data_IF_403631208090
#
_entry.id   IF_403631208090
#
_cell.length_a   1.000
_cell.length_b   1.000
_cell.length_c   1.000
_cell.angle_alpha   90.00
_cell.angle_beta   90.00
_cell.angle_gamma   90.00
#
_symmetry.space_group_name_H-M   'P 1'
#
loop_
_entity.id
_entity.type
_entity.pdbx_description
1 polymer ?
#
# COMPACT_ATOMS: atom_id res chain seq x y z
N UNK A 1 -20.90 16.46 14.77
CA UNK A 1 -20.66 15.97 13.53
C UNK A 1 -21.74 14.59 13.25
N UNK A 2 -22.34 15.30 12.00
CA UNK A 2 -23.58 14.32 11.62
C UNK A 2 -23.15 13.40 10.82
N UNK A 3 -23.78 11.99 11.48
CA UNK A 3 -23.25 10.90 10.44
C UNK A 3 -23.76 10.69 8.89
N UNK A 4 -24.40 11.51 8.59
CA UNK A 4 -24.95 11.44 7.33
C UNK A 4 -23.79 11.89 6.29
N UNK A 5 -23.00 13.18 6.82
CA UNK A 5 -22.00 13.57 6.32
C UNK A 5 -20.79 12.87 5.77
N UNK A 6 -20.71 11.97 6.59
CA UNK A 6 -19.38 10.58 6.08
C UNK A 6 -19.41 10.34 4.49
N UNK A 7 -18.72 10.41 4.18
CA UNK A 7 -18.33 9.15 2.78
C UNK A 7 -17.93 7.55 2.82
N UNK A 8 -18.93 6.81 2.15
CA UNK A 8 -19.21 5.87 2.65
C UNK A 8 -17.33 5.02 2.97
N UNK A 9 -17.37 3.68 4.07
CA UNK A 9 -16.47 3.31 4.61
C UNK A 9 -16.07 2.14 3.12
N UNK A 10 -14.55 2.55 2.56
CA UNK A 10 -13.99 1.56 2.10
C UNK A 10 -12.97 0.78 2.82
N UNK A 11 -13.02 -0.76 2.89
CA UNK A 11 -11.79 -1.06 3.55
C UNK A 11 -11.85 -2.54 2.90
N UNK A 12 -10.71 -2.95 2.84
CA UNK A 12 -10.30 -4.76 2.40
C UNK A 12 -10.82 -5.54 3.44
N UNK A 13 -11.26 -6.61 2.99
CA UNK A 13 -11.73 -7.88 3.65
C UNK A 13 -11.48 -9.38 3.41
N UNK A 14 -11.27 -10.48 4.50
CA UNK A 14 -11.43 -11.19 4.39
C UNK A 14 -12.52 -12.08 3.15
N UNK A 15 -13.63 -11.73 3.45
CA UNK A 15 -14.99 -12.14 2.80
C UNK A 15 -14.88 -12.04 1.41
N UNK A 16 -14.37 -10.94 1.04
CA UNK A 16 -14.31 -11.07 -0.04
C UNK A 16 -12.89 -11.07 -0.83
N UNK A 17 -12.33 -11.29 -0.02
CA UNK A 17 -10.96 -12.08 -1.20
C UNK A 17 -9.62 -11.30 -1.21
N UNK A 18 -10.01 -9.43 -0.19
CA UNK A 18 -9.13 -8.47 -0.63
C UNK A 18 -8.57 -8.57 0.87
N UNK A 19 -8.30 -9.25 1.64
CA UNK A 19 -7.37 -9.27 2.61
C UNK A 19 -7.09 -10.99 2.61
N UNK A 20 -5.74 -11.29 2.54
CA UNK A 20 -5.30 -12.15 2.31
C UNK A 20 -4.22 -12.33 2.93
N UNK A 21 -4.04 -13.95 3.59
CA UNK A 21 -2.32 -14.44 4.21
C UNK A 21 -1.12 -13.53 3.81
N UNK A 22 -0.15 -13.51 5.00
CA UNK A 22 0.86 -12.88 3.92
C UNK A 22 1.75 -13.64 3.32
N UNK A 23 1.27 -15.02 3.49
CA UNK A 23 2.09 -16.23 2.55
C UNK A 23 1.55 -16.04 1.18
N UNK A 24 0.52 -15.88 0.67
CA UNK A 24 -0.30 -15.71 -0.27
C UNK A 24 -0.20 -14.68 -0.94
N UNK A 25 0.23 -13.28 -0.32
CA UNK A 25 0.59 -12.36 -0.81
C UNK A 25 2.02 -11.99 -1.00
N UNK A 26 3.22 -13.31 -0.52
CA UNK A 26 4.39 -13.19 -0.97
C UNK A 26 4.46 -13.78 -2.03
N UNK A 27 3.27 -14.71 -2.49
CA UNK A 27 3.27 -15.61 -3.66
C UNK A 27 3.00 -15.02 -5.02
N UNK A 28 1.72 -14.03 -4.81
CA UNK A 28 1.48 -12.82 -5.81
C UNK A 28 1.57 -12.55 -6.14
N UNK A 29 2.67 -11.23 -5.25
CA UNK A 29 3.15 -10.16 -5.74
C UNK A 29 4.16 -9.71 -6.63
N UNK A 30 3.89 -8.95 -7.60
CA UNK A 30 4.91 -8.61 -8.90
C UNK A 30 5.92 -9.07 -8.76
N UNK A 31 7.16 -9.72 -9.39
CA UNK A 31 8.34 -9.23 -9.58
C UNK A 31 9.16 -8.03 -9.82
N UNK A 32 8.82 -7.34 -9.05
CA UNK A 32 9.03 -5.89 -9.73
C UNK A 32 11.13 -5.98 -9.14
N UNK A 33 11.50 -4.80 -10.20
CA UNK A 33 13.12 -5.34 -10.38
C UNK A 33 13.16 -4.00 -9.22
N UNK A 34 13.73 -5.03 -8.04
CA UNK A 34 13.91 -3.55 -6.76
C UNK A 34 13.31 -3.92 -5.34
N UNK A 35 12.16 -4.56 -5.91
CA UNK A 35 11.52 -5.26 -4.21
C UNK A 35 11.83 -6.23 -4.30
N UNK A 36 11.54 -6.24 -2.82
CA UNK A 36 11.52 -7.52 -2.11
C UNK A 36 10.75 -7.63 -1.17
N UNK A 37 9.94 -9.16 -0.59
CA UNK A 37 9.03 -8.93 0.26
C UNK A 37 9.88 -9.23 1.93
N UNK A 38 9.39 -8.51 2.35
CA UNK A 38 9.74 -8.65 3.70
C UNK A 38 9.27 -9.90 4.37
N UNK A 39 10.17 -10.63 5.17
CA UNK A 39 9.99 -11.61 5.57
C UNK A 39 9.42 -11.65 7.28
N UNK A 40 9.89 -10.14 7.73
CA UNK A 40 9.71 -10.18 9.18
C UNK A 40 8.12 -9.51 9.16
N UNK A 41 7.31 -9.87 10.08
CA UNK A 41 6.15 -9.58 10.60
C UNK A 41 5.41 -9.56 11.72
N UNK A 42 4.81 -9.09 12.31
CA UNK A 42 4.55 -8.97 13.38
C UNK A 42 3.92 -10.38 14.29
N UNK A 43 4.39 -11.28 14.60
CA UNK A 43 3.92 -12.47 15.23
C UNK A 43 3.50 -11.84 16.75
N UNK A 44 2.18 -11.40 16.32
CA UNK A 44 1.26 -11.48 17.85
C UNK A 44 0.73 -13.34 18.12
N UNK A 45 1.03 -13.63 19.47
CA UNK A 45 0.15 -14.19 20.24
C UNK A 45 -0.86 -14.28 21.33
N UNK A 46 -2.02 -14.57 21.86
CA UNK A 46 -2.66 -14.71 22.22
C UNK A 46 -1.87 -14.67 23.94
N UNK A 47 -1.70 -14.36 25.10
CA UNK A 47 -1.20 -13.53 26.29
C UNK A 47 -1.84 -13.98 27.31
N UNK A 48 -2.15 -15.57 27.89
CA UNK A 48 -2.59 -15.82 29.16
C UNK A 48 -2.23 -15.11 30.31
N UNK A 49 -2.83 -14.93 31.09
CA UNK A 49 -2.37 -14.03 32.22
C UNK A 49 -2.88 -14.44 33.70
N UNK A 50 -4.14 -15.24 33.17
CA UNK A 50 -4.50 -16.11 34.09
C UNK A 50 -6.13 -15.98 34.50
N UNK A 51 -6.94 -16.75 35.22
CA UNK A 51 -7.84 -16.48 34.63
C UNK A 51 -8.74 -15.14 35.58
N UNK A 52 -7.90 -14.55 36.74
CA UNK A 52 -8.62 -13.54 36.92
C UNK A 52 -8.57 -12.10 36.49
N UNK A 53 -7.47 -12.52 35.32
CA UNK A 53 -7.07 -10.70 34.72
C UNK A 53 -8.13 -10.27 34.19
N UNK A 54 -9.21 -11.04 32.91
CA UNK A 54 -10.34 -10.01 32.70
C UNK A 54 -11.68 -9.80 34.01
N UNK A 55 -11.60 -10.45 34.71
CA UNK A 55 -12.66 -10.45 36.12
C UNK A 55 -12.23 -9.23 36.78
N UNK A 56 -10.80 -9.05 37.05
CA UNK A 56 -10.67 -8.02 38.37
C UNK A 56 -9.98 -6.73 37.66
N UNK A 57 -9.62 -6.75 36.14
CA UNK A 57 -9.57 -5.19 35.49
C UNK A 57 -7.69 -5.38 35.82
N UNK A 58 -7.06 -6.65 35.85
CA UNK A 58 -5.29 -7.16 35.68
C UNK A 58 -4.80 -7.33 36.81
N UNK A 59 -5.56 -8.20 37.61
CA UNK A 59 -4.96 -9.00 38.79
C UNK A 59 -4.04 -10.34 37.85
N UNK A 60 -2.90 -10.00 37.96
CA UNK A 60 -1.83 -11.41 37.47
C UNK A 60 -1.31 -12.24 38.10
N UNK A 61 -2.49 -13.73 37.77
CA UNK A 61 -2.05 -14.95 38.49
C UNK A 61 -1.38 -15.89 37.51
N UNK A 62 -0.55 -15.65 36.54
CA UNK A 62 0.28 -16.18 35.82
C UNK A 62 1.54 -15.73 34.98
N UNK A 63 2.42 -16.12 36.17
CA UNK A 63 3.69 -14.94 35.89
C UNK A 63 5.22 -15.98 35.70
N UNK A 64 5.89 -16.09 34.65
CA UNK A 64 5.69 -15.47 33.47
C UNK A 64 4.07 -15.69 32.76
N UNK A 65 3.40 -15.23 32.05
CA UNK A 65 2.41 -15.25 31.33
C UNK A 65 2.04 -16.60 30.39
N UNK A 66 1.52 -17.83 30.22
CA UNK A 66 1.68 -18.51 29.13
C UNK A 66 1.19 -18.09 27.64
N UNK A 67 1.63 -17.84 26.16
CA UNK A 67 1.56 -17.65 24.95
C UNK A 67 0.57 -18.88 24.18
N UNK A 68 -0.44 -18.18 23.96
CA UNK A 68 -1.84 -19.11 23.68
C UNK A 68 -1.35 -19.14 22.05
N UNK A 69 -2.42 -19.59 21.16
CA UNK A 69 -2.33 -19.68 19.44
C UNK A 69 -2.09 -18.28 19.12
N UNK A 70 -1.46 -18.25 18.04
CA UNK A 70 -0.70 -17.04 17.15
C UNK A 70 -1.70 -16.01 16.44
N UNK A 71 -1.89 -14.96 16.23
CA UNK A 71 -3.34 -14.82 15.59
C UNK A 71 -2.84 -14.49 13.99
N UNK A 72 -3.96 -14.84 13.56
CA UNK A 72 -3.79 -14.65 11.80
C UNK A 72 -3.76 -13.24 11.55
N UNK A 73 -2.34 -13.40 10.76
CA UNK A 73 -2.01 -11.81 10.08
C UNK A 73 -2.94 -11.86 8.65
N UNK A 74 -3.35 -10.63 8.30
CA UNK A 74 -3.81 -10.32 6.75
C UNK A 74 -3.29 -9.31 6.85
N UNK A 75 -3.34 -9.32 5.36
CA UNK A 75 -2.82 -8.11 4.33
C UNK A 75 -3.55 -7.71 3.47
N UNK A 76 -3.51 -6.51 2.57
CA UNK A 76 -4.71 -6.20 1.00
C UNK A 76 -3.97 -7.03 0.16
N UNK A 77 -4.85 -6.98 -0.68
CA UNK A 77 -3.77 -7.95 -2.24
C UNK A 77 -3.09 -6.42 -3.13
N UNK A 78 -1.82 -6.79 -3.51
CA UNK A 78 -1.80 -6.30 -4.76
C UNK A 78 -2.32 -5.77 -5.60
N UNK A 79 -2.13 -5.25 -6.71
CA UNK A 79 -2.81 -5.10 -7.90
C UNK A 79 -1.37 -5.78 -9.08
N UNK A 80 -0.91 -5.46 -10.22
CA UNK A 80 -0.34 -5.38 -11.11
C UNK A 80 1.04 -4.58 -10.73
N UNK A 81 0.76 -3.60 -10.02
CA UNK A 81 1.97 -2.53 -9.95
C UNK A 81 2.75 -2.74 -8.66
N UNK A 82 2.08 -3.38 -7.92
CA UNK A 82 2.42 -3.97 -6.39
C UNK A 82 1.95 -2.59 -5.62
N UNK A 83 0.78 -2.39 -6.03
CA UNK A 83 0.08 -1.08 -5.05
C UNK A 83 -1.86 -1.97 -4.88
N UNK A 84 -1.86 -1.12 -3.84
CA UNK A 84 -3.29 -1.75 -2.95
C UNK A 84 -4.02 -1.13 -3.75
N UNK A 85 -5.19 -2.23 -4.34
CA UNK A 85 -6.16 -2.11 -5.45
C UNK A 85 -7.55 -1.23 -4.52
N UNK A 86 -7.87 -1.99 -3.06
CA UNK A 86 -8.53 -1.66 -2.12
C UNK A 86 -8.59 -0.19 -1.18
N UNK A 87 -9.82 -0.06 -0.78
CA UNK A 87 -9.87 1.03 -0.33
C UNK A 87 -9.87 2.19 -0.69
N UNK A 88 -10.10 3.34 -0.03
CA UNK A 88 -9.67 4.66 -0.56
C UNK A 88 -8.38 5.00 -1.13
N UNK A 89 -8.20 5.28 -2.36
CA UNK A 89 -7.25 5.16 -3.30
C UNK A 89 -7.00 6.99 -3.65
N UNK A 90 -5.68 7.52 -2.79
CA UNK A 90 -5.51 8.78 -3.47
C UNK A 90 -4.96 8.78 -4.58
N UNK A 91 -4.50 10.11 -4.95
CA UNK A 91 -4.55 10.46 -6.57
C UNK A 91 -3.55 9.55 -7.08
N UNK A 92 -2.05 9.87 -6.28
CA UNK A 92 -0.90 9.07 -6.10
C UNK A 92 -0.96 7.95 -6.47
N UNK A 93 -1.78 6.79 -6.05
CA UNK A 93 -2.29 5.80 -6.36
C UNK A 93 -2.61 5.32 -7.33
N UNK A 94 -4.11 6.18 -7.34
CA UNK A 94 -5.34 6.27 -8.91
C UNK A 94 -3.93 6.57 -10.08
N UNK A 95 -2.98 7.15 -10.12
CA UNK A 95 -2.37 8.07 -11.04
C UNK A 95 -1.25 7.39 -10.40
N UNK A 96 -0.51 6.32 -10.56
CA UNK A 96 0.84 6.29 -10.00
C UNK A 96 1.94 6.16 -11.26
N UNK A 97 2.81 7.10 -10.71
CA UNK A 97 4.19 6.87 -10.92
C UNK A 97 5.08 5.47 -10.69
N UNK A 98 5.04 4.86 -10.19
CA UNK A 98 5.87 3.92 -9.47
C UNK A 98 4.84 3.16 -8.45
N UNK A 99 5.71 2.19 -7.55
CA UNK A 99 5.07 1.26 -6.49
C UNK A 99 5.48 2.02 -5.46
N UNK A 100 4.58 1.95 -4.33
CA UNK A 100 4.83 2.49 -2.98
C UNK A 100 4.78 1.20 -1.97
N UNK A 101 5.61 0.60 -1.63
CA UNK A 101 6.00 -0.11 -0.60
C UNK A 101 5.98 0.28 0.53
N UNK A 102 4.59 -0.11 1.69
CA UNK A 102 4.90 0.08 3.22
C UNK A 102 6.20 -0.06 3.74
N UNK A 103 7.03 -0.65 3.47
CA UNK A 103 8.61 -1.40 4.02
C UNK A 103 9.70 -1.11 2.38
N UNK A 104 10.54 -1.20 3.88
CA UNK A 104 12.13 -1.28 3.28
C UNK A 104 13.13 -2.37 3.57
N UNK A 105 13.47 -2.84 2.78
CA UNK A 105 14.64 -3.71 3.37
C UNK A 105 15.99 -3.80 2.49
N UNK A 106 16.82 -4.06 3.67
CA UNK A 106 18.37 -4.19 3.63
C UNK A 106 18.79 -5.14 2.17
N UNK A 107 19.37 -4.57 1.39
CA UNK A 107 20.10 -5.41 0.53
C UNK A 107 21.38 -5.85 0.36
N UNK A 108 22.18 -5.50 1.48
CA UNK A 108 23.36 -5.44 1.84
C UNK A 108 23.86 -5.34 3.10
N UNK A 109 24.73 -5.67 3.59
CA UNK A 109 25.44 -5.85 5.14
C UNK A 109 25.04 -6.62 5.95
N UNK A 110 25.23 -6.48 7.04
CA UNK A 110 24.63 -7.24 7.66
C UNK A 110 23.30 -7.30 7.99
N UNK A 111 22.74 -8.44 8.34
CA UNK A 111 20.93 -8.59 8.27
C UNK A 111 20.50 -8.10 6.94
N UNK A 112 20.84 -8.69 5.85
CA UNK A 112 20.20 -8.35 4.82
C UNK A 112 18.79 -9.03 4.54
N UNK A 113 17.69 -8.33 4.18
CA UNK A 113 16.40 -9.48 4.28
C UNK A 113 15.78 -8.45 5.30
N UNK A 114 16.65 -8.14 6.36
CA UNK A 114 15.41 -7.39 7.79
C UNK A 114 14.98 -6.02 7.31
N UNK A 115 14.23 -5.26 8.08
CA UNK A 115 13.44 -4.31 7.54
C UNK A 115 14.69 -2.99 7.85
N UNK A 116 15.02 -1.81 6.96
CA UNK A 116 15.53 -0.66 6.93
C UNK A 116 15.17 0.89 7.30
N UNK A 117 14.59 0.53 8.85
CA UNK A 117 13.93 1.24 9.76
C UNK A 117 12.23 1.34 9.38
N UNK A 118 11.68 2.88 9.39
CA UNK A 118 10.55 2.54 9.99
C UNK A 118 9.65 3.37 8.53
N UNK A 119 10.63 3.61 7.21
CA UNK A 119 10.03 4.46 6.09
C UNK A 119 10.38 3.67 4.94
N UNK A 120 9.02 3.79 4.62
CA UNK A 120 8.61 2.50 2.79
C UNK A 120 9.42 3.13 1.85
N UNK A 121 9.30 2.44 1.10
CA UNK A 121 10.18 2.64 -0.39
C UNK A 121 9.36 3.14 -1.39
N UNK A 122 9.64 3.76 -2.73
CA UNK A 122 9.44 3.91 -3.72
C UNK A 122 10.15 3.69 -5.09
N UNK A 123 9.52 3.03 -5.66
CA UNK A 123 10.00 2.07 -7.21
C UNK A 123 9.16 2.64 -8.57
N UNK A 124 9.99 3.61 -9.19
CA UNK A 124 9.10 4.62 -10.05
C UNK A 124 8.93 3.64 -11.59
N UNK A 125 8.25 3.73 -11.94
CA UNK A 125 8.22 3.11 -13.19
C UNK A 125 9.10 3.58 -14.06
N UNK A 126 9.90 2.83 -15.19
CA UNK A 126 10.40 3.45 -16.21
C UNK A 126 9.84 3.74 -17.03
N UNK A 127 10.37 4.94 -17.82
CA UNK A 127 9.87 6.17 -18.78
C UNK A 127 9.26 5.03 -20.10
N UNK A 128 10.06 4.43 -20.64
CA UNK A 128 9.60 3.81 -21.67
C UNK A 128 9.61 2.33 -22.12
N UNK A 129 8.66 2.06 -23.16
CA UNK A 129 8.75 0.67 -22.88
C UNK A 129 10.14 -0.25 -23.11
N UNK A 130 10.94 0.63 -23.99
CA UNK A 130 12.39 -0.34 -24.12
C UNK A 130 12.98 -0.51 -23.25
N UNK A 131 12.58 0.56 -22.39
CA UNK A 131 13.60 0.33 -20.79
C UNK A 131 12.96 -0.45 -20.08
N UNK A 132 11.49 -0.71 -19.87
CA UNK A 132 10.75 -1.54 -19.24
C UNK A 132 11.50 -3.09 -19.37
N UNK A 133 11.59 -3.16 -21.18
CA UNK A 133 11.62 -4.89 -21.83
C UNK A 133 13.21 -5.03 -21.16
N UNK A 134 14.01 -4.10 -21.32
CA UNK A 134 15.18 -4.37 -20.51
C UNK A 134 15.93 -4.63 -19.46
N UNK A 135 14.57 -3.84 -18.63
CA UNK A 135 15.05 -4.24 -17.36
C UNK A 135 14.00 -5.30 -16.89
N UNK A 136 13.37 -6.22 -17.10
CA UNK A 136 12.12 -7.24 -16.97
C UNK A 136 11.62 -6.74 -16.36
N UNK A 137 10.70 -5.36 -16.35
CA UNK A 137 9.89 -4.74 -15.32
C UNK A 137 8.50 -5.54 -15.74
N UNK A 138 7.73 -6.26 -14.79
CA UNK A 138 6.50 -6.56 -15.62
C UNK A 138 5.19 -5.39 -15.49
N UNK A 139 5.79 -4.36 -14.99
CA UNK A 139 4.76 -3.26 -14.55
C UNK A 139 4.80 -2.60 -16.17
N UNK A 140 3.93 -1.69 -16.29
CA UNK A 140 3.61 -0.49 -17.57
C UNK A 140 4.79 0.48 -17.57
N UNK A 141 5.52 0.83 -18.56
CA UNK A 141 6.49 2.13 -18.27
C UNK A 141 5.31 3.82 -18.27
N UNK A 142 5.80 4.48 -17.92
CA UNK A 142 5.16 5.76 -17.86
C UNK A 142 4.29 6.03 -19.44
N UNK A 143 5.68 5.92 -20.17
CA UNK A 143 4.61 6.03 -21.81
C UNK A 143 3.60 5.20 -22.28
N UNK A 144 3.71 3.57 -21.54
CA UNK A 144 2.54 2.87 -22.05
C UNK A 144 1.01 3.13 -21.36
N UNK A 145 1.26 3.95 -20.52
CA UNK A 145 0.35 3.92 -19.45
C UNK A 145 -0.48 5.51 -19.72
N UNK A 146 0.26 6.70 -20.14
CA UNK A 146 0.13 7.81 -20.41
C UNK A 146 0.04 8.41 -21.58
N UNK A 147 0.83 7.75 -22.45
CA UNK A 147 1.01 8.25 -23.94
C UNK A 147 2.32 9.63 -23.80
N UNK A 148 1.73 10.88 -23.12
CA UNK A 148 2.45 11.87 -23.06
C UNK A 148 2.24 12.35 -21.87
N UNK A 149 2.91 13.94 -21.88
CA UNK A 149 2.76 14.89 -21.11
C UNK A 149 0.99 15.02 -20.45
N UNK A 150 0.15 15.45 -21.57
CA UNK A 150 -0.89 15.53 -21.60
C UNK A 150 -2.06 14.50 -21.24
N UNK A 151 -1.70 13.00 -21.48
CA UNK A 151 -2.60 12.08 -21.42
C UNK A 151 -2.18 12.05 -19.77
N UNK A 152 -0.88 11.80 -19.06
CA UNK A 152 -1.20 11.92 -17.55
C UNK A 152 -1.45 13.38 -17.40
N UNK A 153 -1.35 14.91 -17.29
CA UNK A 153 -2.44 15.60 -16.85
C UNK A 153 -3.69 15.49 -16.45
N UNK A 154 -4.45 14.74 -17.72
CA UNK A 154 -5.91 14.06 -18.08
C UNK A 154 -6.18 12.96 -17.00
N UNK A 155 -5.07 12.24 -16.59
CA UNK A 155 -5.43 10.94 -15.98
C UNK A 155 -5.31 11.76 -14.25
N UNK A 156 -4.72 12.50 -13.82
CA UNK A 156 -4.66 13.54 -13.04
C UNK A 156 -5.91 14.05 -12.42
N UNK A 157 -6.48 14.90 -13.65
CA UNK A 157 -7.52 15.31 -13.64
C UNK A 157 -9.01 14.46 -13.42
N UNK A 158 -8.97 13.46 -14.12
CA UNK A 158 -10.12 12.58 -13.56
C UNK A 158 -10.37 11.88 -12.36
N UNK A 159 -8.83 11.81 -11.68
CA UNK A 159 -8.42 10.94 -10.66
C UNK A 159 -9.10 11.81 -9.78
N UNK A 160 -8.84 13.38 -9.68
CA UNK A 160 -9.53 14.33 -8.56
C UNK A 160 -10.58 14.54 -8.73
N UNK A 161 -11.85 15.04 -9.73
CA UNK A 161 -12.90 14.79 -10.20
C UNK A 161 -13.53 13.76 -9.20
N UNK A 162 -13.21 12.37 -9.54
CA UNK A 162 -13.55 11.20 -8.81
C UNK A 162 -14.01 11.38 -7.97
N UNK A 163 -12.71 11.90 -6.78
CA UNK A 163 -12.18 11.80 -5.47
C UNK A 163 -13.35 13.17 -4.61
N UNK A 164 -13.23 14.47 -5.67
CA UNK A 164 -14.24 14.69 -5.29
C UNK A 164 -15.00 14.72 -4.65
N UNK A 165 -16.05 14.45 -6.14
CA UNK A 165 -17.32 14.04 -6.03
C UNK A 165 -17.97 12.48 -5.17
N UNK A 166 -16.70 11.77 -5.02
CA UNK A 166 -17.09 10.83 -3.72
C UNK A 166 -16.73 11.00 -2.11
N UNK A 167 -16.59 12.64 -2.44
CA UNK A 167 -16.10 13.18 -1.34
C UNK A 167 -14.67 13.06 -0.15
N UNK A 168 -13.93 12.20 -0.68
CA UNK A 168 -12.51 11.87 -0.58
C UNK A 168 -11.66 13.00 -0.57
N UNK A 169 -11.94 13.88 -1.14
CA UNK A 169 -10.75 14.98 -1.57
C UNK A 169 -11.30 16.27 -1.73
N UNK A 170 -10.88 17.54 -1.13
CA UNK A 170 -11.57 18.97 -1.61
C UNK A 170 -11.27 19.47 -2.46
N UNK A 171 -11.47 20.31 -3.15
CA UNK A 171 -12.10 20.87 -4.33
C UNK A 171 -10.84 21.64 -4.37
N UNK A 172 -10.07 22.57 -3.68
CA UNK A 172 -8.87 23.05 -3.52
C UNK A 172 -7.53 22.51 -3.74
N UNK A 173 -7.74 20.91 -3.20
CA UNK A 173 -7.13 20.04 -3.11
C UNK A 173 -6.33 19.55 -4.60
N UNK A 174 -7.90 19.24 -5.11
CA UNK A 174 -7.94 18.71 -6.54
C UNK A 174 -7.23 20.19 -7.13
N UNK A 175 -7.19 20.74 -7.56
CA UNK A 175 -6.23 21.93 -8.11
C UNK A 175 -5.29 22.46 -7.51
N UNK A 176 -4.69 21.80 -6.86
CA UNK A 176 -3.35 21.30 -6.40
C UNK A 176 -2.60 20.56 -7.40
N UNK A 177 -3.21 19.32 -7.27
CA UNK A 177 -2.66 18.38 -8.08
C UNK A 177 -2.87 18.39 -9.41
N UNK A 178 -3.56 19.06 -10.14
CA UNK A 178 -3.79 19.46 -10.89
C UNK A 178 -2.77 20.37 -11.56
N UNK A 179 -2.51 21.37 -10.92
CA UNK A 179 -1.27 22.53 -10.98
C UNK A 179 0.17 21.84 -11.26
N UNK A 180 0.24 20.96 -10.60
CA UNK A 180 1.53 20.14 -9.94
C UNK A 180 2.07 19.50 -11.33
N UNK A 181 0.62 18.49 -11.77
CA UNK A 181 1.15 17.69 -13.08
C UNK A 181 1.15 18.83 -14.28
N UNK A 182 0.28 19.68 -14.20
CA UNK A 182 0.76 20.66 -15.03
C UNK A 182 1.45 21.22 -15.54
N UNK A 183 2.63 21.45 -14.23
CA UNK A 183 4.29 21.78 -13.94
C UNK A 183 5.03 21.10 -13.79
N UNK A 184 4.76 19.48 -14.06
CA UNK A 184 5.46 18.86 -13.67
C UNK A 184 5.97 18.64 -14.97
N UNK A 185 7.27 17.38 -14.56
CA UNK A 185 8.28 16.85 -16.01
C UNK A 185 7.78 15.83 -16.70
N UNK A 186 6.65 14.80 -15.53
CA UNK A 186 6.14 13.88 -16.21
C UNK A 186 5.64 13.66 -17.97
N UNK A 187 6.58 12.67 -18.64
CA UNK A 187 6.92 12.48 -19.87
C UNK A 187 7.09 14.01 -21.14
N UNK A 188 7.55 15.30 -20.26
CA UNK A 188 8.30 16.36 -21.30
C UNK A 188 9.35 15.72 -22.18
#
# INVERSE_FOLDING_TARGET
MCIRDRPPSRYPQVADGTLISIAQYAADFPKIPGAAITEVVNELSLVDFGPWFGSTGGFLTQIPPSLGPEYAVFVPIADEDGLNPVGIRPVEVRVPLGTNLGWNVRADGRRVGNLCGLTGSFIPFTKTAAERERSKDPRLSLEERYTNHQGYVEAVRRATSELVRERFLLAEDAERFIRQAETGNVLR
#
